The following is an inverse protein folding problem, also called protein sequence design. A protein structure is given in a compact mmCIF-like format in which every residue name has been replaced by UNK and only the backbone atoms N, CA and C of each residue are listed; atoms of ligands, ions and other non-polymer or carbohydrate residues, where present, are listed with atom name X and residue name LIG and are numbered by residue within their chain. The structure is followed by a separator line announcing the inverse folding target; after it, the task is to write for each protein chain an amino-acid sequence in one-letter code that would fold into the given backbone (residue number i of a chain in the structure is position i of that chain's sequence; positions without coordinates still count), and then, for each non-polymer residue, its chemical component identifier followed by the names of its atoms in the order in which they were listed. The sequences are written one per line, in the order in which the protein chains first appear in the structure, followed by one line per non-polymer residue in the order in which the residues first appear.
data_IF_380988795212
#
_entry.id   IF_380988795212
#
_cell.length_a   1.000
_cell.length_b   1.000
_cell.length_c   1.000
_cell.angle_alpha   90.00
_cell.angle_beta   90.00
_cell.angle_gamma   90.00
#
_symmetry.space_group_name_H-M   'P 1'
#
loop_
_entity.id
_entity.type
_entity.pdbx_description
1 polymer ?
#
# COMPACT_ATOMS: atom_id res chain seq x y z
N UNK A 1 -1.07 7.95 -22.29
CA UNK A 1 -0.10 8.54 -21.18
C UNK A 1 -0.31 7.16 -20.01
N UNK A 2 0.50 6.66 -19.87
CA UNK A 2 0.36 6.14 -18.64
C UNK A 2 0.63 6.60 -17.42
N UNK A 3 0.18 6.54 -16.14
CA UNK A 3 0.15 7.58 -15.06
C UNK A 3 0.03 6.55 -14.14
N UNK A 4 1.37 6.25 -13.59
CA UNK A 4 1.70 5.32 -12.56
C UNK A 4 1.78 6.20 -11.25
N UNK A 5 1.19 5.30 -10.24
CA UNK A 5 1.90 6.20 -8.77
C UNK A 5 2.50 5.08 -7.79
N UNK A 6 3.16 5.11 -7.61
CA UNK A 6 3.82 4.12 -6.79
C UNK A 6 3.82 4.61 -5.03
N UNK A 7 3.09 4.13 -3.97
CA UNK A 7 3.45 4.07 -2.45
C UNK A 7 4.41 3.70 -2.49
N UNK A 8 5.19 4.69 -1.79
CA UNK A 8 6.57 4.79 -1.55
C UNK A 8 7.15 4.65 -0.07
N UNK A 9 7.93 3.75 0.53
CA UNK A 9 8.57 4.01 1.67
C UNK A 9 10.45 4.19 1.51
N UNK A 10 10.86 5.18 1.61
CA UNK A 10 12.08 5.64 1.27
C UNK A 10 13.55 4.94 2.08
N UNK A 11 12.99 3.99 3.10
CA UNK A 11 13.60 3.60 3.98
C UNK A 11 13.84 2.07 3.62
N UNK A 12 12.98 1.52 2.46
CA UNK A 12 12.82 0.10 2.00
C UNK A 12 13.55 0.08 1.22
N UNK A 13 14.16 -1.35 0.99
CA UNK A 13 15.37 -1.34 0.18
C UNK A 13 14.42 -1.97 -1.38
N UNK A 14 12.99 -2.82 -0.80
CA UNK A 14 12.55 -3.11 -2.11
C UNK A 14 11.53 -1.98 -3.12
N UNK A 15 10.89 -0.43 -1.92
CA UNK A 15 10.64 0.27 -2.39
C UNK A 15 11.52 0.82 -3.18
N UNK A 16 12.66 1.73 -2.87
CA UNK A 16 13.61 2.18 -3.92
C UNK A 16 14.22 1.74 -5.03
N UNK A 17 14.45 0.13 -5.18
CA UNK A 17 14.56 -0.25 -6.26
C UNK A 17 13.37 -0.19 -7.25
N UNK A 18 12.24 -0.69 -7.09
CA UNK A 18 10.66 -0.12 -7.47
C UNK A 18 10.75 0.51 -8.08
N UNK A 19 11.09 2.15 -7.36
CA UNK A 19 11.13 3.46 -8.07
C UNK A 19 12.17 3.45 -9.06
N UNK A 20 13.17 3.06 -8.73
CA UNK A 20 14.32 3.17 -9.48
C UNK A 20 14.24 2.36 -10.72
N UNK A 21 13.55 1.04 -11.21
CA UNK A 21 13.04 0.43 -12.28
C UNK A 21 12.23 1.23 -12.90
N UNK A 22 11.29 1.93 -12.36
CA UNK A 22 10.43 2.77 -12.95
C UNK A 22 11.16 3.45 -13.73
N UNK A 23 11.86 4.22 -13.02
CA UNK A 23 12.89 5.49 -13.61
C UNK A 23 13.50 5.44 -15.14
N UNK A 24 14.74 4.02 -14.77
CA UNK A 24 15.08 3.14 -15.78
C UNK A 24 14.22 3.26 -17.32
N UNK A 25 13.12 2.41 -16.94
CA UNK A 25 12.24 2.65 -18.08
C UNK A 25 11.75 3.95 -18.58
N UNK A 26 11.66 4.89 -18.13
CA UNK A 26 11.42 6.37 -18.82
C UNK A 26 10.09 6.79 -18.12
N UNK A 27 9.79 6.00 -17.09
CA UNK A 27 8.92 6.33 -16.59
C UNK A 27 8.73 7.55 -15.42
N UNK A 28 7.72 8.10 -15.42
CA UNK A 28 7.84 9.01 -14.22
C UNK A 28 6.82 9.12 -13.23
N UNK A 29 6.74 8.60 -12.24
CA UNK A 29 5.42 7.98 -11.32
C UNK A 29 5.60 9.20 -10.10
N UNK A 30 4.28 9.67 -10.39
CA UNK A 30 3.59 9.87 -8.81
C UNK A 30 4.20 9.47 -7.53
N UNK A 31 4.58 10.12 -6.58
CA UNK A 31 5.02 9.18 -5.53
C UNK A 31 4.29 9.56 -4.62
N UNK A 32 3.61 8.77 -3.79
CA UNK A 32 3.08 8.86 -2.52
C UNK A 32 3.87 8.30 -1.26
N UNK A 33 4.14 9.13 -0.14
CA UNK A 33 4.57 8.97 1.24
C UNK A 33 3.82 8.18 2.03
N UNK A 34 3.70 7.48 1.80
CA UNK A 34 2.13 7.31 2.87
C UNK A 34 2.14 6.59 4.01
N UNK A 35 3.87 6.90 4.86
CA UNK A 35 3.83 7.05 5.79
C UNK A 35 4.37 8.46 6.78
N UNK A 36 4.45 9.13 5.76
CA UNK A 36 3.91 10.72 6.16
C UNK A 36 2.94 11.18 5.76
N UNK A 37 1.96 10.75 4.54
CA UNK A 37 0.91 11.20 4.28
C UNK A 37 0.00 10.00 4.36
N UNK A 38 -0.55 10.46 5.74
CA UNK A 38 -1.59 8.85 6.15
C UNK A 38 -2.90 8.44 5.02
N UNK A 39 -3.08 7.22 4.53
CA UNK A 39 -4.41 6.98 3.76
C UNK A 39 -5.10 7.06 4.37
N UNK A 40 -6.33 7.67 3.97
CA UNK A 40 -7.64 7.48 4.84
C UNK A 40 -8.29 5.74 4.59
N UNK A 41 -9.61 5.58 4.98
CA UNK A 41 -10.16 4.33 4.22
C UNK A 41 -10.39 4.56 3.06
N UNK A 42 -11.43 5.35 2.71
CA UNK A 42 -11.36 5.39 0.99
C UNK A 42 -10.41 5.57 0.43
N UNK A 43 -9.53 6.22 0.75
CA UNK A 43 -7.95 5.79 -0.01
C UNK A 43 -7.72 4.48 -0.52
N UNK A 44 -7.91 3.87 1.04
CA UNK A 44 -7.00 1.91 0.50
C UNK A 44 -8.20 1.36 -0.14
N UNK A 45 -9.53 1.55 0.59
CA UNK A 45 -10.52 0.79 -0.26
C UNK A 45 -10.54 1.29 -1.69
N UNK A 46 -9.92 2.45 -2.12
CA UNK A 46 -9.93 2.35 -3.97
C UNK A 46 -8.80 2.33 -4.50
N UNK A 47 -7.91 2.24 -3.04
CA UNK A 47 -6.48 1.29 -3.79
C UNK A 47 -6.92 -0.35 -4.10
N UNK A 48 -7.28 -0.68 -2.97
CA UNK A 48 -8.15 -2.27 -3.20
C UNK A 48 -8.58 -2.57 -4.71
N UNK A 49 -9.63 -1.74 -4.48
CA UNK A 49 -10.48 -2.10 -5.69
C UNK A 49 -9.42 -1.95 -7.01
N UNK A 50 -8.38 -0.94 -7.00
CA UNK A 50 -7.48 -0.42 -8.21
C UNK A 50 -6.68 -2.23 -8.42
N UNK A 51 -5.99 -2.79 -7.11
CA UNK A 51 -5.44 -3.87 -7.10
C UNK A 51 -6.14 -5.62 -7.08
N UNK A 52 -7.43 -5.23 -7.16
CA UNK A 52 -8.14 -6.53 -7.10
C UNK A 52 -7.43 -7.54 -6.05
N UNK A 53 -7.34 -6.46 -4.92
CA UNK A 53 -7.01 -7.51 -3.88
C UNK A 53 -8.31 -7.10 -2.56
N UNK A 54 -8.07 -8.23 -1.65
CA UNK A 54 -8.72 -8.29 -0.55
C UNK A 54 -7.96 -7.51 0.60
N UNK A 55 -8.42 -6.97 2.03
CA UNK A 55 -7.51 -5.87 2.67
C UNK A 55 -6.50 -7.13 3.40
N UNK A 56 -6.76 -7.89 3.53
CA UNK A 56 -5.92 -8.89 4.21
C UNK A 56 -5.07 -9.25 3.70
N UNK A 57 -4.84 -9.47 2.28
CA UNK A 57 -3.64 -9.34 0.86
C UNK A 57 -2.58 -8.53 1.39
N UNK A 58 -3.26 -7.57 1.43
CA UNK A 58 -2.64 -5.92 1.86
C UNK A 58 -1.52 -5.96 2.97
N UNK A 59 -1.77 -6.69 4.29
CA UNK A 59 -1.48 -6.89 5.35
C UNK A 59 -0.10 -7.23 5.40
N UNK A 60 0.89 -6.59 5.87
CA UNK A 60 2.19 -7.39 5.85
C UNK A 60 2.44 -7.57 7.77
N UNK A 61 2.24 -9.36 7.76
CA UNK A 61 2.41 -10.22 8.47
C UNK A 61 3.51 -10.08 9.46
N UNK A 62 4.54 -9.66 8.70
CA UNK A 62 5.66 -9.59 9.81
C UNK A 62 6.23 -8.32 10.26
N UNK A 63 5.56 -7.29 10.79
CA UNK A 63 5.37 -6.45 11.34
C UNK A 63 4.72 -6.75 12.38
N UNK A 64 5.25 -5.97 13.70
CA UNK A 64 5.50 -6.22 15.12
C UNK A 64 3.81 -6.00 15.26
N UNK A 65 3.20 -4.56 14.78
CA UNK A 65 2.37 -4.77 15.32
C UNK A 65 0.95 -5.45 14.40
N UNK A 66 1.32 -6.07 13.58
CA UNK A 66 0.26 -6.91 13.68
C UNK A 66 0.17 -7.93 14.62
N UNK A 67 1.21 -8.06 14.76
CA UNK A 67 1.03 -9.15 16.45
C UNK A 67 0.12 -8.39 17.50
N UNK A 68 0.80 -7.21 17.65
CA UNK A 68 0.35 -6.72 18.76
C UNK A 68 -1.29 -6.47 18.65
N UNK A 69 -2.03 -6.00 17.30
CA UNK A 69 -3.26 -5.84 17.47
C UNK A 69 -4.12 -6.92 17.12
N UNK A 70 -3.24 -8.27 17.17
CA UNK A 70 -3.99 -9.29 16.92
C UNK A 70 -4.56 -9.76 15.79
N UNK A 71 -3.96 -9.45 14.07
CA UNK A 71 -4.76 -8.99 13.18
C UNK A 71 -4.75 -10.50 12.30
N UNK A 72 -4.12 -11.49 13.51
CA UNK A 72 -4.03 -12.94 12.77
C UNK A 72 -5.62 -13.54 12.85
N UNK A 73 -6.34 -12.86 13.91
CA UNK A 73 -7.67 -13.45 13.82
C UNK A 73 -8.71 -13.31 12.84
N UNK A 74 -8.71 -14.59 11.95
CA UNK A 74 -10.00 -14.19 10.79
C UNK A 74 -11.12 -13.55 11.04
N UNK A 75 -12.15 -13.61 12.19
CA UNK A 75 -12.90 -12.75 12.35
C UNK A 75 -12.90 -11.54 12.25
N UNK A 76 -11.83 -10.66 12.47
CA UNK A 76 -12.00 -9.19 11.56
C UNK A 76 -12.44 -9.17 10.51
N UNK A 77 -13.30 -8.28 10.66
CA UNK A 77 -14.22 -7.88 9.01
C UNK A 77 -13.34 -7.09 8.36
N UNK A 78 -13.22 -6.82 6.75
CA UNK A 78 -12.33 -6.29 6.22
C UNK A 78 -12.61 -4.97 6.53
N UNK A 79 -13.80 -4.48 6.29
CA UNK A 79 -13.75 -2.62 7.12
C UNK A 79 -13.02 -2.45 8.27
N UNK A 80 -12.81 -3.28 9.37
CA UNK A 80 -12.27 -3.41 10.52
C UNK A 80 -10.46 -3.01 9.76
N UNK A 81 -10.19 -4.15 9.11
CA UNK A 81 -8.78 -4.05 8.73
C UNK A 81 -8.38 -2.67 8.19
N UNK A 82 -9.13 -2.20 6.99
CA UNK A 82 -9.29 -0.93 6.23
C UNK A 82 -8.90 0.01 7.12
N UNK A 83 -9.49 -0.13 8.21
CA UNK A 83 -9.49 1.36 9.22
C UNK A 83 -8.11 1.18 9.90
N UNK A 84 -8.13 -0.36 10.46
CA UNK A 84 -6.58 -0.23 11.08
C UNK A 84 -5.60 0.34 10.31
N UNK A 85 -5.47 -0.19 8.99
CA UNK A 85 -4.17 -0.17 8.15
C UNK A 85 -4.06 1.37 8.10
N UNK A 86 -5.10 2.08 7.91
CA UNK A 86 -5.00 3.58 7.66
C UNK A 86 -4.68 4.26 9.05
N UNK A 87 -4.95 3.97 10.11
CA UNK A 87 -4.12 4.47 11.43
C UNK A 87 -2.70 3.62 11.60
N UNK A 88 -2.09 2.75 10.95
CA UNK A 88 -1.01 1.75 11.20
C UNK A 88 -0.52 1.66 9.66
N UNK A 89 0.09 2.49 9.06
CA UNK A 89 0.75 2.52 7.42
C UNK A 89 1.94 1.58 7.30
N UNK A 90 2.32 1.39 8.44
CA UNK A 90 3.42 0.14 7.89
C UNK A 90 3.11 -1.08 8.03
N UNK A 91 1.18 -1.42 8.23
CA UNK A 91 1.20 -2.61 8.13
C UNK A 91 0.23 -2.46 6.59
N UNK A 92 0.50 -1.45 5.93
CA UNK A 92 0.52 -1.55 4.47
C UNK A 92 1.47 -2.12 3.74
N UNK A 93 1.48 -3.33 3.15
CA UNK A 93 2.58 -4.02 2.35
C UNK A 93 3.11 -2.89 1.29
N UNK A 94 4.52 -3.06 0.83
CA UNK A 94 5.18 -2.49 0.03
C UNK A 94 6.40 -3.29 -0.69
N UNK A 95 6.84 -2.24 -1.65
CA UNK A 95 5.86 -0.88 -2.54
C UNK A 95 4.42 -1.49 -3.62
N UNK A 96 3.93 -0.93 -3.71
CA UNK A 96 2.68 -1.03 -4.83
C UNK A 96 2.51 0.45 -5.75
N UNK A 97 2.24 -0.44 -7.02
CA UNK A 97 2.52 0.39 -8.09
C UNK A 97 1.05 0.53 -8.48
N UNK A 98 0.29 1.52 -9.08
CA UNK A 98 -0.66 1.35 -9.85
C UNK A 98 -0.90 2.34 -10.94
N UNK A 99 -1.20 1.78 -12.21
CA UNK A 99 -1.37 2.65 -13.28
C UNK A 99 -2.46 3.10 -13.23
N UNK A 100 -3.06 4.23 -13.51
CA UNK A 100 -3.92 4.66 -13.79
C UNK A 100 -4.62 5.22 -15.01
N UNK A 101 -4.17 4.83 -16.02
CA UNK A 101 -4.34 4.80 -17.29
C UNK A 101 -6.05 4.58 -17.72
N UNK A 102 -5.85 3.26 -16.89
CA UNK A 102 -7.46 2.91 -17.28
C UNK A 102 -8.98 3.38 -16.90
N UNK A 103 -8.92 3.63 -18.22
CA UNK A 103 -10.58 4.09 -18.12
C UNK A 103 -12.14 3.32 -18.07
#
# INVERSE_FOLDING_TARGET
MDNFTIYHNPRCSKSRKTLELLKEKGIEPNIVLYLENLLTTDNISNLLALLNMEPRELLRSSETEYKELGLKDKNITNGKLIEIMSKHPKLIERPIVVNKLRT
#
